data_IF_162060644100
#
_entry.id   IF_162060644100
#
_cell.length_a   1.000
_cell.length_b   1.000
_cell.length_c   1.000
_cell.angle_alpha   90.00
_cell.angle_beta   90.00
_cell.angle_gamma   90.00
#
_symmetry.space_group_name_H-M   'P 1'
#
loop_
_entity.id
_entity.type
_entity.pdbx_description
1 polymer ?
#
# COMPACT_ATOMS: atom_id res chain seq x y z
N UNK A 1 4.64 13.48 1.33
CA UNK A 1 5.02 11.99 1.36
C UNK A 1 4.00 12.21 0.01
N UNK A 2 4.74 10.91 -1.01
CA UNK A 2 4.04 10.97 -2.68
C UNK A 2 3.80 9.32 -3.03
N UNK A 3 3.69 9.03 -4.40
CA UNK A 3 3.23 7.33 -4.39
C UNK A 3 2.37 7.35 -5.17
N UNK A 4 2.06 5.87 -5.85
CA UNK A 4 1.04 5.70 -6.58
C UNK A 4 0.19 4.35 -6.19
N UNK A 5 -0.71 4.26 -6.91
CA UNK A 5 -1.62 2.62 -6.56
C UNK A 5 -1.56 1.89 -8.24
N UNK A 6 -0.79 1.04 -7.88
CA UNK A 6 -0.87 -0.34 -8.69
C UNK A 6 -1.62 -1.28 -9.04
N UNK A 7 -2.49 -1.61 -8.27
CA UNK A 7 -4.03 -2.46 -7.70
C UNK A 7 -4.54 -1.87 -6.58
N UNK A 8 -6.29 -1.78 -7.04
CA UNK A 8 -7.12 -1.28 -6.10
C UNK A 8 -8.36 -1.92 -6.11
N UNK A 9 -8.32 -3.53 -6.17
CA UNK A 9 -10.29 -3.52 -6.18
C UNK A 9 -10.20 -5.08 -5.91
N UNK A 10 -11.39 -5.63 -5.58
CA UNK A 10 -11.80 -6.59 -5.87
C UNK A 10 -11.56 -7.43 -6.81
N UNK A 11 -11.01 -8.83 -6.63
CA UNK A 11 -11.12 -10.12 -7.84
C UNK A 11 -12.32 -10.54 -8.27
N UNK A 12 -12.56 -10.67 -9.38
CA UNK A 12 -13.43 -11.41 -10.02
C UNK A 12 -13.42 -13.06 -9.69
N UNK A 13 -14.70 -13.72 -8.99
CA UNK A 13 -14.71 -15.11 -8.74
C UNK A 13 -15.85 -14.66 -7.15
N UNK A 14 -16.18 -16.41 -7.32
CA UNK A 14 -16.91 -16.19 -5.86
C UNK A 14 -16.40 -15.49 -4.48
N UNK A 15 -14.95 -15.83 -4.42
CA UNK A 15 -14.35 -15.27 -3.15
C UNK A 15 -14.27 -13.79 -3.43
N UNK A 16 -14.37 -12.90 -4.27
CA UNK A 16 -13.88 -11.70 -4.38
C UNK A 16 -13.00 -11.03 -3.82
N UNK A 17 -11.62 -11.96 -3.32
CA UNK A 17 -10.60 -11.71 -2.71
C UNK A 17 -10.05 -10.13 -3.04
N UNK A 18 -9.80 -9.39 -1.96
CA UNK A 18 -9.32 -7.89 -2.03
C UNK A 18 -7.82 -7.81 -2.41
N UNK A 19 -7.12 -6.83 -3.52
CA UNK A 19 -6.10 -6.87 -3.95
C UNK A 19 -5.65 -5.64 -3.92
N UNK A 20 -4.60 -5.11 -3.26
CA UNK A 20 -3.92 -3.81 -2.87
C UNK A 20 -2.50 -3.56 -3.72
N UNK A 21 -2.18 -2.87 -4.44
CA UNK A 21 -0.59 -2.49 -4.54
C UNK A 21 -0.58 -1.37 -4.56
N UNK A 22 0.90 -0.26 -3.91
CA UNK A 22 1.00 0.57 -3.64
C UNK A 22 2.66 0.84 -3.41
N UNK A 23 2.92 2.01 -4.56
CA UNK A 23 4.44 2.53 -3.90
C UNK A 23 4.20 3.90 -3.03
N UNK A 24 5.34 4.06 -2.09
CA UNK A 24 5.17 5.26 -1.37
C UNK A 24 6.48 5.92 -1.28
N UNK A 25 6.89 7.16 -1.54
CA UNK A 25 7.93 7.91 -1.32
C UNK A 25 7.64 9.17 -0.31
N UNK A 26 8.95 9.59 0.40
CA UNK A 26 9.47 10.48 1.23
C UNK A 26 10.60 10.84 0.85
N UNK A 27 9.70 12.22 0.27
CA UNK A 27 10.59 13.57 -0.39
C UNK A 27 11.58 14.38 0.73
N UNK A 28 12.47 14.81 1.05
CA UNK A 28 12.97 15.79 1.79
C UNK A 28 12.67 17.15 1.33
N UNK A 29 11.74 17.98 1.88
CA UNK A 29 11.50 18.95 0.90
C UNK A 29 11.94 20.27 0.90
N UNK A 30 13.00 20.89 1.48
CA UNK A 30 14.52 21.18 1.56
C UNK A 30 15.10 21.25 -0.09
N UNK A 31 15.45 19.83 0.03
CA UNK A 31 16.36 19.51 -0.88
C UNK A 31 15.86 18.83 -2.30
N UNK A 32 14.44 18.66 -2.52
CA UNK A 32 13.90 17.85 -3.04
C UNK A 32 14.13 16.21 -3.42
N UNK A 33 14.87 15.90 -3.12
CA UNK A 33 15.57 14.11 -2.59
C UNK A 33 14.34 13.83 -2.21
N UNK A 34 14.50 12.33 -2.89
CA UNK A 34 13.85 10.87 -2.46
C UNK A 34 14.74 10.31 -1.45
N UNK A 35 14.29 10.40 0.04
CA UNK A 35 14.98 10.17 0.72
C UNK A 35 14.69 8.71 1.62
N UNK A 36 13.74 8.02 0.95
CA UNK A 36 12.65 6.67 1.39
C UNK A 36 11.91 6.65 0.31
N UNK A 37 11.79 5.25 -0.03
CA UNK A 37 10.77 4.54 -0.81
C UNK A 37 10.58 2.90 -0.51
N UNK A 38 9.25 2.62 -0.24
CA UNK A 38 9.07 1.25 -0.36
C UNK A 38 7.52 1.25 -1.88
N UNK A 39 7.81 -0.20 -2.00
CA UNK A 39 6.64 -0.76 -2.46
C UNK A 39 5.94 -2.14 -2.22
N UNK A 40 4.45 -2.71 -2.38
CA UNK A 40 4.00 -3.52 -1.67
C UNK A 40 3.02 -4.05 -2.46
N UNK A 41 2.84 -4.92 -1.95
CA UNK A 41 0.96 -5.58 -2.95
C UNK A 41 0.63 -6.52 -1.43
N UNK A 42 -0.41 -6.82 -1.32
CA UNK A 42 -1.34 -7.77 -0.09
C UNK A 42 -2.48 -8.29 -1.52
N UNK A 43 -2.82 -9.34 -1.02
CA UNK A 43 -4.25 -10.00 -1.32
C UNK A 43 -4.70 -10.12 0.31
N UNK A 44 -6.02 -10.00 0.58
CA UNK A 44 -6.64 -10.29 1.72
C UNK A 44 -7.81 -11.81 0.95
N UNK A 45 -8.43 -12.21 2.22
CA UNK A 45 -9.77 -13.25 2.24
C UNK A 45 -10.87 -12.83 1.70
N UNK A 46 -11.30 -13.40 1.54
CA UNK A 46 -12.92 -13.41 0.44
C UNK A 46 -14.14 -12.17 1.60
N UNK A 47 -13.85 -12.18 2.88
CA UNK A 47 -14.47 -11.51 3.72
C UNK A 47 -14.15 -9.72 4.38
N UNK A 48 -12.70 -9.81 3.58
CA UNK A 48 -11.92 -8.94 4.47
C UNK A 48 -12.66 -7.60 3.09
N UNK A 49 -12.52 -6.60 3.94
CA UNK A 49 -12.83 -5.24 3.35
C UNK A 49 -11.46 -4.81 2.79
N UNK A 50 -11.16 -4.50 1.09
CA UNK A 50 -10.56 -3.97 0.63
C UNK A 50 -9.51 -2.65 1.34
N UNK A 51 -10.20 -1.76 2.22
CA UNK A 51 -9.61 -0.84 2.85
C UNK A 51 -9.07 -1.12 3.94
N UNK A 52 -9.66 -2.20 4.22
CA UNK A 52 -8.44 -3.07 5.45
C UNK A 52 -7.52 -3.96 4.79
N UNK A 53 -7.39 -4.27 4.03
CA UNK A 53 -6.04 -4.86 3.15
C UNK A 53 -5.06 -3.69 2.62
N UNK A 54 -5.67 -2.59 2.60
CA UNK A 54 -4.88 -1.51 2.13
C UNK A 54 -4.38 -0.96 3.75
N UNK A 55 -4.98 -0.91 4.27
CA UNK A 55 -4.66 -0.25 5.75
C UNK A 55 -3.24 -1.04 6.57
N UNK A 56 -3.48 -2.10 6.72
CA UNK A 56 -2.50 -3.66 6.54
C UNK A 56 -1.01 -2.97 5.84
N UNK A 57 -0.85 -3.55 4.20
CA UNK A 57 -0.19 -2.70 3.54
C UNK A 57 0.79 -1.64 4.14
N UNK A 58 0.14 -0.34 4.07
CA UNK A 58 0.05 0.75 4.47
C UNK A 58 1.04 1.05 5.70
N UNK A 59 0.85 0.03 6.62
CA UNK A 59 1.17 -0.23 8.66
C UNK A 59 2.56 -0.76 7.67
N UNK A 60 2.24 -1.65 6.93
CA UNK A 60 4.34 -3.01 6.59
C UNK A 60 4.70 -1.40 5.83
N UNK A 61 4.22 -0.79 5.11
CA UNK A 61 5.28 -0.31 4.32
C UNK A 61 6.18 1.32 5.41
N UNK A 62 5.12 1.27 6.17
CA UNK A 62 5.50 2.46 6.60
C UNK A 62 6.39 2.04 8.66
N UNK A 63 6.28 0.81 8.38
CA UNK A 63 6.93 0.14 9.65
C UNK A 63 8.16 0.59 10.02
N UNK A 64 9.29 1.27 8.73
CA UNK A 64 10.46 1.62 9.18
C UNK A 64 10.40 2.71 9.13
N UNK A 65 9.84 3.81 9.21
CA UNK A 65 9.45 4.99 9.34
C UNK A 65 8.89 5.54 10.77
N UNK A 66 8.29 4.51 11.19
CA UNK A 66 7.70 4.79 13.00
C UNK A 66 8.51 4.54 14.29
N UNK A 67 10.28 4.68 14.10
CA UNK A 67 10.60 4.41 14.68
C UNK A 67 11.90 5.40 15.11
#
# INVERSE_FOLDING_TARGET
>A
VTGSVSEWRYKVGVDGEPAVGLTLQVIDVASGKVVWTAAGGRSGWSREALSAVAQKLVRDLTQPLAR
#
